data_IF_071204260369
#
_entry.id   IF_071204260369
#
_cell.length_a   1.000
_cell.length_b   1.000
_cell.length_c   1.000
_cell.angle_alpha   90.00
_cell.angle_beta   90.00
_cell.angle_gamma   90.00
#
_symmetry.space_group_name_H-M   'P 1'
#
loop_
_entity.id
_entity.type
_entity.pdbx_description
1 polymer ?
#
# COMPACT_ATOMS: atom_id res chain seq x y z
N UNK A 1 7.84 -0.18 15.90
CA UNK A 1 6.98 0.34 15.01
C UNK A 1 5.93 -0.63 14.21
N UNK A 2 4.63 -1.09 14.67
CA UNK A 2 3.65 -2.23 14.18
C UNK A 2 3.22 -1.98 12.91
N UNK A 3 3.68 -1.29 12.03
CA UNK A 3 2.43 -0.68 10.63
C UNK A 3 3.13 -1.87 9.76
N UNK A 4 4.31 -2.18 9.33
CA UNK A 4 4.86 -2.18 8.11
C UNK A 4 4.74 -4.16 8.17
N UNK A 5 3.98 -5.04 9.53
CA UNK A 5 4.16 -6.24 9.23
C UNK A 5 3.07 -6.84 9.33
N UNK A 6 2.15 -5.76 8.11
CA UNK A 6 0.58 -6.41 7.65
C UNK A 6 0.16 -5.60 6.50
N UNK A 7 0.63 -5.21 5.67
CA UNK A 7 0.90 -4.87 4.36
C UNK A 7 2.24 -5.53 3.83
N UNK A 8 1.75 -6.48 3.24
CA UNK A 8 2.76 -7.56 2.45
C UNK A 8 3.19 -6.92 1.04
N UNK A 9 2.73 -6.07 0.25
CA UNK A 9 2.71 -5.17 -0.94
C UNK A 9 2.39 -3.67 -0.76
N UNK A 10 3.34 -2.78 -1.36
CA UNK A 10 2.71 -1.64 -1.46
C UNK A 10 3.14 -1.08 -2.82
N UNK A 11 2.59 -0.28 -3.35
CA UNK A 11 2.45 0.38 -4.76
C UNK A 11 2.20 2.20 -4.36
N UNK A 12 3.36 2.74 -5.15
CA UNK A 12 3.09 4.11 -5.34
C UNK A 12 2.80 5.01 -6.81
N UNK A 13 1.65 5.80 -6.61
CA UNK A 13 0.99 6.16 -7.64
C UNK A 13 0.99 7.31 -7.83
N UNK A 14 1.70 8.40 -8.29
CA UNK A 14 2.03 9.81 -8.06
C UNK A 14 1.66 10.33 -6.87
N UNK A 15 0.68 10.42 -5.80
CA UNK A 15 1.05 11.44 -4.57
C UNK A 15 0.03 10.31 -4.06
N UNK A 16 0.13 8.89 -4.32
CA UNK A 16 -1.00 8.05 -3.63
C UNK A 16 -0.22 6.66 -2.98
N UNK A 17 0.08 6.30 -1.89
CA UNK A 17 0.38 4.78 -1.39
C UNK A 17 -0.57 4.22 -1.66
N UNK A 18 -0.69 2.90 -2.09
CA UNK A 18 -1.69 1.76 -2.36
C UNK A 18 -1.43 0.59 -1.66
N UNK A 19 -2.25 0.05 -0.69
CA UNK A 19 -1.35 -1.11 -0.03
C UNK A 19 -2.72 -2.45 -0.98
N UNK A 20 -1.92 -3.07 -1.14
CA UNK A 20 -2.51 -4.72 -1.57
C UNK A 20 -1.81 -5.77 -1.37
N UNK A 21 -2.94 -6.75 -1.39
CA UNK A 21 -2.48 -8.09 -1.25
C UNK A 21 -3.06 -8.67 -2.38
N UNK A 22 -2.06 -9.89 -2.83
CA UNK A 22 -2.42 -10.41 -4.07
C UNK A 22 -2.72 -12.00 -3.40
N UNK A 23 -3.51 -12.26 -4.48
CA UNK A 23 -4.03 -13.82 -3.92
C UNK A 23 -4.02 -14.09 -5.70
N UNK A 24 -2.78 -14.77 -5.57
CA UNK A 24 -2.51 -16.08 -7.12
C UNK A 24 -3.27 -17.18 -7.22
N UNK A 25 -3.59 -17.85 -6.25
CA UNK A 25 -4.48 -19.07 -6.48
C UNK A 25 -6.28 -18.34 -6.74
N UNK A 26 -6.12 -17.57 -6.72
CA UNK A 26 -7.82 -16.73 -6.91
C UNK A 26 -7.80 -15.83 -7.96
N UNK A 27 -6.35 -15.36 -8.70
CA UNK A 27 -6.38 -14.23 -9.77
C UNK A 27 -6.79 -12.74 -9.00
N UNK A 28 -7.23 -12.71 -7.89
CA UNK A 28 -7.60 -12.03 -7.27
C UNK A 28 -6.68 -11.13 -6.58
N UNK A 29 -6.24 -9.06 -6.84
CA UNK A 29 -6.06 -8.31 -5.95
C UNK A 29 -6.69 -7.80 -5.10
N UNK A 30 -6.67 -7.44 -4.24
CA UNK A 30 -7.69 -6.68 -2.81
C UNK A 30 -6.64 -5.78 -2.46
N UNK A 31 -7.68 -4.50 -2.81
CA UNK A 31 -6.59 -3.27 -1.94
C UNK A 31 -7.20 -3.19 -0.57
N UNK A 32 -6.52 -3.00 0.24
CA UNK A 32 -6.81 -2.94 1.63
C UNK A 32 -6.62 -1.69 2.63
N UNK A 33 -5.76 -0.60 1.32
CA UNK A 33 -5.89 0.89 1.87
C UNK A 33 -4.94 2.11 0.92
N UNK A 34 -5.46 2.84 0.99
CA UNK A 34 -5.43 3.93 -0.11
C UNK A 34 -4.75 5.20 0.90
N UNK A 35 -3.82 5.68 0.65
CA UNK A 35 -2.73 6.79 1.82
C UNK A 35 -3.17 7.76 0.60
N UNK A 36 -3.08 9.13 0.79
CA UNK A 36 -2.39 10.26 0.17
C UNK A 36 -1.19 10.67 1.21
N UNK A 37 0.15 10.64 -0.13
CA UNK A 37 1.25 11.06 0.66
C UNK A 37 1.37 12.05 0.85
N UNK A 38 0.34 13.51 0.57
CA UNK A 38 1.16 14.75 0.58
C UNK A 38 0.93 15.51 2.36
N UNK A 39 0.74 14.60 3.22
CA UNK A 39 0.59 14.95 4.52
C UNK A 39 1.09 14.26 5.58
N UNK A 40 2.08 13.00 5.44
CA UNK A 40 2.85 12.06 6.21
C UNK A 40 3.66 11.47 5.69
N UNK A 41 4.40 11.00 4.78
CA UNK A 41 5.25 10.55 3.79
C UNK A 41 6.12 11.03 2.69
N UNK A 42 6.40 12.77 3.71
CA UNK A 42 7.60 13.20 3.01
C UNK A 42 9.08 12.67 2.91
N UNK A 43 9.28 11.47 3.33
CA UNK A 43 10.11 10.49 3.72
C UNK A 43 10.29 9.36 2.41
N UNK A 44 9.65 9.13 1.96
CA UNK A 44 9.18 8.50 0.74
C UNK A 44 9.38 8.47 -0.72
N UNK A 45 8.84 10.56 -0.74
CA UNK A 45 9.26 11.19 -2.11
C UNK A 45 10.28 11.64 -2.18
#
# INVERSE_FOLDING_TARGET
>A
MKLFHIYKQMLVIGNYLVFYVVFENKKIVEIRRILHGKRKYNFLL
#
